data_IF_447877771899
#
_entry.id   IF_447877771899
#
_cell.length_a   1.000
_cell.length_b   1.000
_cell.length_c   1.000
_cell.angle_alpha   90.00
_cell.angle_beta   90.00
_cell.angle_gamma   90.00
#
_symmetry.space_group_name_H-M   'P 1'
#
loop_
_entity.id
_entity.type
_entity.pdbx_description
1 polymer ?
#
# COMPACT_ATOMS: atom_id res chain seq x y z
N UNK A 1 -1.71 3.62 22.58
CA UNK A 1 -0.28 3.58 22.18
C UNK A 1 0.38 3.72 20.74
N UNK A 2 0.79 4.16 20.54
CA UNK A 2 1.35 4.26 19.13
C UNK A 2 1.86 3.27 18.80
N UNK A 3 1.99 2.72 18.12
CA UNK A 3 2.79 1.23 17.28
C UNK A 3 3.90 2.22 16.85
N UNK A 4 5.40 1.81 17.19
CA UNK A 4 6.42 2.50 16.72
C UNK A 4 6.25 1.67 15.41
N UNK A 5 6.63 2.87 14.59
CA UNK A 5 6.90 2.25 12.87
C UNK A 5 7.74 1.19 13.06
N UNK A 6 7.56 0.34 12.19
CA UNK A 6 8.23 -0.79 12.08
C UNK A 6 8.26 -1.17 10.21
N UNK A 7 9.64 -0.69 9.80
CA UNK A 7 9.35 -1.01 8.25
C UNK A 7 9.30 -2.60 7.66
N UNK A 8 8.25 -3.09 7.04
CA UNK A 8 8.54 -4.28 6.34
C UNK A 8 9.64 -4.78 5.79
N UNK A 9 10.47 -5.67 5.39
CA UNK A 9 10.81 -5.98 4.25
C UNK A 9 10.65 -6.78 3.12
N UNK A 10 9.45 -7.65 3.25
CA UNK A 10 8.63 -8.24 2.51
C UNK A 10 7.23 -7.83 3.14
N UNK A 11 6.08 -7.71 1.84
CA UNK A 11 5.12 -6.82 2.23
C UNK A 11 4.87 -5.69 1.36
N UNK A 12 3.94 -4.63 2.45
CA UNK A 12 3.47 -3.37 1.53
C UNK A 12 3.65 -2.39 2.26
N UNK A 13 4.15 -1.22 1.75
CA UNK A 13 4.43 -0.08 2.25
C UNK A 13 3.39 1.09 1.51
N UNK A 14 2.61 2.03 2.44
CA UNK A 14 1.93 2.77 1.98
C UNK A 14 2.28 4.13 2.34
N UNK A 15 2.71 4.97 1.28
CA UNK A 15 3.62 6.06 1.11
C UNK A 15 2.31 7.40 0.90
N UNK A 16 2.98 8.15 1.80
CA UNK A 16 2.31 9.70 1.18
C UNK A 16 3.09 10.76 0.85
N UNK A 17 2.80 11.53 -0.02
CA UNK A 17 3.87 12.61 -0.51
C UNK A 17 3.35 13.46 0.47
N UNK A 18 4.43 14.64 0.97
CA UNK A 18 3.77 16.01 1.85
C UNK A 18 3.37 16.65 0.43
N UNK A 19 2.80 17.91 0.78
CA UNK A 19 2.36 19.11 0.42
C UNK A 19 3.21 19.93 -0.42
N UNK A 20 4.34 19.15 -0.39
CA UNK A 20 5.44 20.23 -1.02
C UNK A 20 6.15 18.63 -2.31
N UNK A 21 5.46 17.50 -2.11
CA UNK A 21 6.41 16.02 -2.88
C UNK A 21 7.21 15.81 -2.55
N UNK A 22 8.44 16.35 -1.66
CA UNK A 22 9.80 16.37 -1.51
C UNK A 22 10.28 15.24 -0.14
N UNK A 23 9.41 14.93 0.54
CA UNK A 23 9.42 13.94 1.41
C UNK A 23 8.33 13.03 1.24
N UNK A 24 8.55 11.78 0.54
CA UNK A 24 7.81 10.01 1.15
C UNK A 24 8.08 9.93 2.52
N UNK A 25 6.55 10.00 3.38
CA UNK A 25 6.70 9.59 4.66
C UNK A 25 5.81 8.05 4.53
N UNK A 26 6.54 6.69 4.93
CA UNK A 26 5.41 6.13 5.04
C UNK A 26 4.44 5.96 6.18
N UNK A 27 2.97 5.96 5.62
CA UNK A 27 2.00 5.67 6.24
C UNK A 27 1.50 4.81 7.44
N UNK A 28 1.67 3.70 6.99
CA UNK A 28 1.16 2.49 6.98
C UNK A 28 2.09 1.29 6.36
N UNK A 29 2.82 -0.21 7.17
CA UNK A 29 3.44 -1.05 6.42
C UNK A 29 1.92 -2.59 7.28
N UNK A 30 1.72 -3.15 6.02
CA UNK A 30 1.51 -4.03 5.46
C UNK A 30 2.15 -5.49 5.72
N UNK A 31 3.19 -6.04 7.04
CA UNK A 31 3.99 -6.65 6.56
C UNK A 31 3.47 -8.43 5.67
N UNK A 32 4.11 -8.74 4.89
CA UNK A 32 3.50 -10.56 4.85
C UNK A 32 4.51 -11.49 5.23
N UNK A 33 4.05 -12.88 5.20
CA UNK A 33 4.89 -13.71 6.10
C UNK A 33 5.98 -14.22 4.81
N UNK A 34 5.77 -14.58 3.49
CA UNK A 34 6.92 -14.66 2.25
C UNK A 34 6.44 -14.02 1.38
N UNK A 35 6.91 -13.38 0.25
CA UNK A 35 6.63 -12.68 -0.99
C UNK A 35 5.69 -13.20 -2.00
N UNK A 36 5.45 -14.69 -1.84
CA UNK A 36 3.93 -14.88 -2.73
C UNK A 36 2.47 -14.58 -1.71
N UNK A 37 2.59 -14.16 -0.58
CA UNK A 37 1.20 -13.67 0.40
C UNK A 37 1.64 -12.02 -0.36
N UNK A 38 2.69 -11.23 0.17
CA UNK A 38 2.74 -10.09 -0.44
C UNK A 38 2.49 -10.03 -1.82
N UNK A 39 2.50 -10.50 -2.90
CA UNK A 39 2.00 -10.43 -4.22
C UNK A 39 1.17 -10.16 -4.23
N UNK A 40 0.30 -11.44 -3.67
CA UNK A 40 -1.09 -11.49 -4.41
C UNK A 40 -1.93 -10.14 -3.37
N UNK A 41 -2.25 -9.92 -2.13
CA UNK A 41 -1.96 -9.30 -1.22
C UNK A 41 -2.20 -7.74 -2.36
N UNK A 42 -0.84 -7.19 -3.01
CA UNK A 42 -0.64 -6.24 -3.57
C UNK A 42 -1.49 -6.63 -4.75
N UNK A 43 -1.69 -7.50 -5.73
CA UNK A 43 -2.32 -7.44 -6.97
C UNK A 43 -3.93 -7.18 -6.32
N UNK A 44 -3.97 -7.38 -5.54
CA UNK A 44 -5.94 -7.29 -4.55
C UNK A 44 -6.06 -6.17 -4.53
N UNK A 45 -4.75 -5.28 -4.24
CA UNK A 45 -5.35 -4.16 -3.35
C UNK A 45 -4.95 -2.93 -4.72
N UNK A 46 -4.51 -3.23 -5.65
CA UNK A 46 -4.25 -2.80 -7.00
C UNK A 46 -5.47 -2.93 -8.10
N UNK A 47 -6.37 -3.97 -7.93
CA UNK A 47 -7.27 -4.35 -8.58
C UNK A 47 -8.61 -3.34 -8.13
N UNK A 48 -8.87 -3.41 -6.54
CA UNK A 48 -9.50 -2.81 -6.62
C UNK A 48 -9.33 -1.24 -5.96
N UNK A 49 -7.83 -0.79 -6.05
CA UNK A 49 -8.06 0.62 -5.41
C UNK A 49 -6.88 1.78 -6.71
N UNK A 50 -6.45 0.78 -7.64
CA UNK A 50 -5.52 1.84 -8.56
C UNK A 50 -6.20 2.78 -9.11
N UNK A 51 -5.53 4.14 -8.91
CA UNK A 51 -6.38 5.50 -9.36
C UNK A 51 -6.01 5.54 -10.50
N UNK A 52 -7.32 5.74 -11.54
CA UNK A 52 -6.95 6.29 -12.48
C UNK A 52 -6.01 7.04 -13.30
N UNK A 53 -5.50 7.20 -14.63
CA UNK A 53 -4.97 8.13 -15.70
C UNK A 53 -5.38 9.09 -15.48
N UNK A 54 -4.95 10.07 -14.53
CA UNK A 54 -5.23 11.60 -14.32
C UNK A 54 -5.63 11.53 -13.11
N UNK A 55 -6.32 11.30 -12.42
CA UNK A 55 -6.78 11.24 -10.96
C UNK A 55 -5.68 11.62 -10.41
N UNK A 56 -5.97 12.40 -9.09
CA UNK A 56 -5.46 13.03 -8.08
C UNK A 56 -4.55 11.38 -7.19
N UNK A 57 -3.40 11.28 -6.96
CA UNK A 57 -2.76 10.11 -6.63
C UNK A 57 -2.17 10.66 -5.13
N UNK A 58 -3.02 10.59 -3.91
CA UNK A 58 -2.29 10.85 -2.77
C UNK A 58 -1.00 10.46 -2.19
N UNK A 59 -1.27 8.98 -2.28
CA UNK A 59 -0.62 7.75 -2.13
C UNK A 59 -0.07 6.86 -2.81
N UNK A 60 1.38 6.42 -2.54
CA UNK A 60 1.70 5.21 -3.58
C UNK A 60 1.88 4.03 -2.38
N UNK A 61 1.34 2.69 -3.19
CA UNK A 61 1.66 1.36 -2.68
C UNK A 61 2.75 0.71 -3.00
N UNK A 62 4.05 0.82 -2.31
CA UNK A 62 4.80 -0.12 -2.44
C UNK A 62 4.84 -1.45 -2.50
N UNK A 63 5.15 -2.43 -3.05
CA UNK A 63 5.61 -3.87 -3.36
C UNK A 63 6.75 -3.82 -2.76
N UNK A 64 6.90 -4.12 -1.18
CA UNK A 64 8.33 -4.62 -0.94
C UNK A 64 9.26 -5.67 -1.29
N UNK A 65 10.23 -6.48 -1.78
CA UNK A 65 10.74 -7.45 -1.97
C UNK A 65 12.60 -7.55 -1.34
N UNK A 66 12.28 -8.34 -0.17
CA UNK A 66 13.74 -8.52 1.02
C UNK A 66 13.85 -6.74 0.97
N UNK A 67 13.56 -6.06 1.32
CA UNK A 67 13.80 -4.31 1.38
C UNK A 67 13.91 -3.83 0.14
N UNK A 68 13.94 -4.49 -1.09
CA UNK A 68 13.76 -2.96 -1.87
C UNK A 68 12.77 -3.16 -2.54
N UNK A 69 12.02 -2.33 -3.34
CA UNK A 69 10.36 -1.68 -4.03
C UNK A 69 10.42 -2.57 -5.18
N UNK A 70 9.73 -3.36 -5.68
CA UNK A 70 9.63 -4.29 -7.07
C UNK A 70 8.43 -3.79 -7.84
N UNK A 71 7.66 -3.11 -7.10
CA UNK A 71 6.60 -2.49 -8.06
C UNK A 71 6.02 -1.60 -7.23
N UNK A 72 5.10 -0.67 -7.91
CA UNK A 72 4.16 -0.03 -6.84
C UNK A 72 2.81 0.58 -7.93
N UNK A 73 1.95 1.25 -6.88
CA UNK A 73 0.69 2.29 -7.48
C UNK A 73 0.02 2.89 -7.17
N UNK A 74 -0.63 4.12 -7.83
CA UNK A 74 -0.95 5.08 -6.61
C UNK A 74 -2.78 5.15 -6.01
N UNK A 75 -2.76 5.62 -5.15
CA UNK A 75 -3.98 5.01 -4.63
C UNK A 75 -4.39 6.58 -4.26
N UNK A 76 -5.92 7.09 -4.30
CA UNK A 76 -6.55 8.29 -3.76
C UNK A 76 -6.64 8.18 -2.23
N UNK A 77 -6.82 9.37 -1.48
CA UNK A 77 -7.23 9.32 -0.43
C UNK A 77 -8.55 8.39 0.13
N UNK A 78 -9.27 8.34 -0.61
CA UNK A 78 -10.83 7.85 -0.45
C UNK A 78 -10.49 6.40 -0.60
N UNK A 79 -9.42 6.27 -1.15
CA UNK A 79 -9.44 4.29 -1.46
C UNK A 79 -9.25 3.57 -0.24
N UNK A 80 -8.06 4.62 0.74
CA UNK A 80 -7.38 4.11 1.74
C UNK A 80 -8.02 3.07 2.76
N UNK A 81 -9.20 2.64 3.00
CA UNK A 81 -10.34 2.48 3.70
C UNK A 81 -10.37 0.90 2.77
N UNK A 82 -10.47 1.13 1.67
CA UNK A 82 -10.53 0.12 0.77
C UNK A 82 -9.17 -1.05 1.06
N UNK A 83 -8.46 -0.30 0.46
CA UNK A 83 -7.02 -0.61 0.40
C UNK A 83 -6.47 -1.94 1.54
N UNK A 84 -6.57 -1.34 3.35
CA UNK A 84 -6.32 -1.69 4.38
C UNK A 84 -7.25 -3.02 4.22
N UNK A 85 -8.94 -3.04 3.52
CA UNK A 85 -9.56 -4.44 3.27
C UNK A 85 -9.00 -5.37 2.44
N UNK A 86 -8.47 -5.00 1.26
CA UNK A 86 -8.21 -5.55 0.23
C UNK A 86 -6.85 -6.29 0.72
N UNK A 87 -6.17 -5.69 1.12
CA UNK A 87 -4.89 -6.50 1.63
C UNK A 87 -4.65 -7.60 2.94
N UNK A 88 -5.47 -7.25 3.56
CA UNK A 88 -6.00 -8.08 4.59
C UNK A 88 -7.31 -9.21 3.85
N UNK A 89 -7.30 -9.53 2.75
CA UNK A 89 -8.30 -10.12 2.47
C UNK A 89 -9.86 -10.02 2.56
N UNK A 90 -10.47 -8.91 3.50
CA UNK A 90 -11.53 -9.02 3.67
C UNK A 90 -12.60 -8.74 2.23
N UNK A 91 -13.01 -9.33 1.98
CA UNK A 91 -14.02 -10.01 1.02
C UNK A 91 -15.23 -8.74 1.69
N UNK A 92 -15.56 -7.38 0.57
CA UNK A 92 -17.08 -6.87 1.32
C UNK A 92 -17.81 -7.17 0.08
N UNK A 93 -18.64 -8.90 0.35
CA UNK A 93 -19.78 -9.25 -0.48
C UNK A 93 -20.62 -8.87 0.87
N UNK A 94 -21.42 -8.29 1.17
CA UNK A 94 -22.55 -8.14 1.47
C UNK A 94 -24.10 -7.65 0.78
#
# INVERSE_FOLDING_TARGET
MAERYRPCRTGLHVCGADEDANEFFTLANYPARDQAEANAAFDRARKECEAGAGEPADFVVDLMCAGDISDDFHVTRQMLPRLAKAVHGVSTDA
#
